data_IF_963969725650
#
_entry.id   IF_963969725650
#
_cell.length_a   1.000
_cell.length_b   1.000
_cell.length_c   1.000
_cell.angle_alpha   90.00
_cell.angle_beta   90.00
_cell.angle_gamma   90.00
#
_symmetry.space_group_name_H-M   'P 1'
#
loop_
_entity.id
_entity.type
_entity.pdbx_description
1 polymer ?
#
# COMPACT_ATOMS: atom_id res chain seq x y z
N UNK A 1 9.08 21.12 -2.44
CA UNK A 1 9.02 19.55 -2.51
C UNK A 1 10.13 18.51 -3.51
N UNK A 2 11.23 18.30 -2.69
CA UNK A 2 12.09 17.64 -4.01
C UNK A 2 11.89 16.36 -3.47
N UNK A 3 12.02 16.08 -5.09
CA UNK A 3 10.92 14.53 -5.67
C UNK A 3 12.04 14.00 -6.69
N UNK A 4 12.48 13.13 -6.79
CA UNK A 4 13.52 13.30 -7.92
C UNK A 4 13.62 11.35 -8.50
N UNK A 5 13.54 11.14 -10.05
CA UNK A 5 13.45 9.83 -10.33
C UNK A 5 15.00 9.48 -9.97
N UNK A 6 14.63 7.81 -8.89
CA UNK A 6 15.35 6.92 -9.11
C UNK A 6 16.41 6.38 -10.00
N UNK A 7 17.64 6.10 -9.50
CA UNK A 7 18.92 5.30 -10.73
C UNK A 7 19.38 4.52 -10.21
N UNK A 8 19.61 3.68 -10.90
CA UNK A 8 20.19 2.04 -9.89
C UNK A 8 21.01 2.12 -9.10
N UNK A 9 21.87 2.65 -8.77
CA UNK A 9 22.56 3.27 -7.93
C UNK A 9 21.78 3.51 -6.12
N UNK A 10 20.50 3.90 -6.41
CA UNK A 10 19.60 4.29 -5.01
C UNK A 10 19.69 2.92 -4.40
N UNK A 11 19.27 1.82 -5.40
CA UNK A 11 18.53 0.49 -4.32
C UNK A 11 19.38 0.13 -3.55
N UNK A 12 20.16 0.25 -2.43
CA UNK A 12 21.15 -0.34 -1.20
C UNK A 12 20.33 0.75 -0.58
N UNK A 13 19.79 2.08 -0.71
CA UNK A 13 18.99 2.92 -0.23
C UNK A 13 17.65 2.53 -0.29
N UNK A 14 17.26 2.28 -0.77
CA UNK A 14 15.77 1.86 -1.16
C UNK A 14 15.69 0.30 -0.71
N UNK A 15 16.46 -0.13 -0.12
CA UNK A 15 16.35 -1.23 0.52
C UNK A 15 16.25 -0.74 2.02
N UNK A 16 16.98 -0.19 2.54
CA UNK A 16 17.39 -0.07 3.86
C UNK A 16 16.71 0.65 4.37
N UNK A 17 15.54 1.84 3.41
CA UNK A 17 14.28 2.25 3.81
C UNK A 17 13.02 1.86 3.99
N UNK A 18 13.06 0.78 3.20
CA UNK A 18 12.43 -0.61 3.11
C UNK A 18 12.05 -1.42 4.52
N UNK A 19 13.37 -1.62 4.78
CA UNK A 19 13.78 -2.50 6.13
C UNK A 19 13.06 -1.91 7.19
N UNK A 20 13.46 -0.73 7.22
CA UNK A 20 13.42 0.01 8.53
C UNK A 20 12.21 0.58 8.67
N UNK A 21 11.76 1.10 7.24
CA UNK A 21 9.82 1.35 7.86
C UNK A 21 9.30 0.23 7.64
N UNK A 22 9.17 -1.08 7.35
CA UNK A 22 8.93 -2.29 7.71
C UNK A 22 8.71 -3.09 9.25
N UNK A 23 10.09 -2.72 9.49
CA UNK A 23 10.49 -2.96 11.12
C UNK A 23 9.58 -2.11 12.07
N UNK A 24 9.55 -1.14 11.50
CA UNK A 24 8.45 -0.30 12.28
C UNK A 24 7.36 -0.78 13.10
N UNK A 25 6.55 -1.76 12.09
CA UNK A 25 5.12 -2.28 12.56
C UNK A 25 5.62 -3.33 13.55
N UNK A 26 6.74 -3.49 14.15
CA UNK A 26 7.09 -4.05 15.12
C UNK A 26 6.59 -5.66 15.28
N UNK A 27 6.50 -6.18 13.53
CA UNK A 27 6.61 -7.84 13.64
C UNK A 27 7.41 -8.31 13.88
N UNK A 28 7.75 -9.50 14.32
CA UNK A 28 8.80 -10.63 14.73
C UNK A 28 10.20 -10.47 13.93
N UNK A 29 10.80 -10.37 14.54
CA UNK A 29 12.42 -9.97 13.58
C UNK A 29 12.93 -11.11 12.89
N UNK A 30 12.40 -12.47 13.27
CA UNK A 30 12.60 -13.33 12.44
C UNK A 30 11.26 -13.29 11.55
N UNK A 31 10.57 -13.12 11.27
CA UNK A 31 9.94 -12.36 9.81
C UNK A 31 10.64 -11.76 8.87
N UNK A 32 10.71 -10.39 9.31
CA UNK A 32 11.16 -9.53 8.40
C UNK A 32 12.78 -10.49 7.93
N UNK A 33 13.50 -11.55 8.61
CA UNK A 33 14.50 -12.01 7.67
C UNK A 33 14.13 -12.63 6.93
N UNK A 34 12.91 -13.55 7.16
CA UNK A 34 12.31 -14.23 6.00
C UNK A 34 11.99 -13.59 5.07
N UNK A 35 11.23 -12.22 4.88
CA UNK A 35 11.23 -10.88 4.75
C UNK A 35 11.82 -10.44 3.53
N UNK A 36 13.15 -10.12 3.83
CA UNK A 36 14.63 -9.90 2.92
C UNK A 36 14.43 -9.82 2.00
N UNK A 37 14.49 -11.29 1.22
CA UNK A 37 14.13 -11.18 -0.17
C UNK A 37 13.30 -9.84 -1.17
N UNK A 38 12.34 -10.29 -0.01
CA UNK A 38 11.23 -9.73 -0.77
C UNK A 38 11.17 -7.84 -0.39
N UNK A 39 11.71 -7.53 0.46
CA UNK A 39 12.28 -5.96 1.07
C UNK A 39 13.08 -5.50 0.12
N UNK A 40 14.05 -6.27 -0.42
CA UNK A 40 15.27 -5.81 -0.98
C UNK A 40 15.01 -4.98 -2.93
N UNK A 41 15.15 -4.32 -2.87
CA UNK A 41 15.33 -2.94 -4.16
C UNK A 41 16.27 -3.52 -4.86
N UNK A 42 16.30 -4.02 -6.12
CA UNK A 42 17.69 -4.31 -6.79
C UNK A 42 18.00 -3.09 -8.28
N UNK A 43 19.20 -3.13 -8.52
CA UNK A 43 19.23 -1.69 -9.68
C UNK A 43 17.89 -2.18 -10.95
N UNK A 44 18.47 -3.65 -10.97
CA UNK A 44 17.88 -3.77 -12.42
C UNK A 44 16.13 -3.27 -12.38
N UNK A 45 15.13 -3.34 -10.84
CA UNK A 45 14.22 -3.14 -10.59
C UNK A 45 13.93 -1.84 -10.82
N UNK A 46 14.81 -0.68 -10.25
CA UNK A 46 14.91 0.33 -10.91
C UNK A 46 14.84 0.38 -11.69
N UNK A 47 15.54 -0.02 -12.90
CA UNK A 47 15.96 0.42 -14.17
C UNK A 47 14.55 0.42 -15.29
N UNK A 48 13.92 -0.58 -14.45
CA UNK A 48 12.26 -1.00 -15.53
C UNK A 48 11.17 -0.99 -15.13
N UNK A 49 10.97 0.02 -13.78
CA UNK A 49 9.79 0.30 -13.21
C UNK A 49 9.99 2.12 -12.75
N UNK A 50 8.82 2.97 -12.35
CA UNK A 50 9.00 4.35 -12.36
C UNK A 50 9.05 4.16 -10.79
N UNK A 51 10.05 4.50 -10.60
CA UNK A 51 10.77 4.83 -8.79
C UNK A 51 10.96 6.10 -8.84
N UNK A 52 10.47 6.68 -7.53
CA UNK A 52 10.23 8.39 -7.31
C UNK A 52 11.26 8.50 -5.74
N UNK A 53 11.55 8.79 -5.50
CA UNK A 53 12.49 9.48 -4.10
C UNK A 53 12.14 10.38 -3.80
N UNK A 54 11.85 10.72 -2.39
CA UNK A 54 11.67 12.34 -1.47
C UNK A 54 12.81 12.31 -0.83
N UNK A 55 13.89 13.87 -0.91
CA UNK A 55 14.95 13.77 -0.66
C UNK A 55 14.68 14.66 0.85
N UNK A 56 14.96 14.80 1.76
CA UNK A 56 15.29 15.55 2.94
C UNK A 56 16.54 15.54 3.31
N UNK A 57 16.86 16.87 3.75
CA UNK A 57 18.50 17.31 3.55
C UNK A 57 19.37 16.80 2.48
N UNK A 58 18.62 16.58 1.44
CA UNK A 58 19.63 15.79 0.50
C UNK A 58 19.56 14.58 0.17
N UNK A 59 18.71 13.76 1.19
CA UNK A 59 19.31 12.49 1.52
C UNK A 59 17.78 11.61 1.16
N UNK A 60 18.13 10.39 0.33
CA UNK A 60 16.66 9.41 0.50
C UNK A 60 15.78 9.22 1.81
N UNK A 61 14.83 9.87 1.64
CA UNK A 61 13.79 9.79 3.09
C UNK A 61 12.57 9.09 2.74
N UNK A 62 11.88 9.09 1.83
CA UNK A 62 11.13 8.20 1.55
C UNK A 62 11.46 7.76 -0.05
N UNK A 63 10.50 6.71 -0.49
CA UNK A 63 10.19 6.55 -1.91
C UNK A 63 9.10 6.00 -2.60
N UNK A 64 8.31 5.84 -3.52
CA UNK A 64 7.68 4.65 -4.40
C UNK A 64 7.73 4.07 -5.18
N UNK A 65 7.19 3.33 -5.50
CA UNK A 65 7.44 2.54 -7.25
C UNK A 65 6.11 2.19 -7.94
N UNK A 66 5.97 2.85 -9.15
CA UNK A 66 4.87 1.93 -10.00
C UNK A 66 5.18 0.94 -10.95
N UNK A 67 4.69 -0.20 -10.92
CA UNK A 67 4.89 -1.30 -11.66
C UNK A 67 3.48 -1.75 -12.67
N UNK A 68 3.68 -1.65 -13.90
CA UNK A 68 3.12 -1.85 -14.59
C UNK A 68 3.13 -3.57 -14.92
N UNK A 69 1.94 -3.89 -14.82
CA UNK A 69 1.71 -5.70 -14.92
C UNK A 69 0.81 -5.70 -15.61
N UNK A 70 0.53 -6.59 -17.00
CA UNK A 70 -0.17 -6.60 -18.74
C UNK A 70 -1.06 -5.07 -18.48
N UNK A 71 -2.02 -4.98 -17.94
CA UNK A 71 -3.26 -4.39 -17.95
C UNK A 71 -3.02 -3.27 -16.69
N UNK A 72 -3.00 -3.79 -16.14
CA UNK A 72 -3.03 -3.12 -14.72
C UNK A 72 -1.59 -2.60 -14.39
N UNK A 73 -1.85 -1.28 -13.20
CA UNK A 73 -0.54 -0.29 -12.91
C UNK A 73 -0.87 -0.58 -11.10
N UNK A 74 0.03 -0.97 -10.56
CA UNK A 74 0.71 -0.90 -9.04
C UNK A 74 1.56 -0.41 -8.32
N UNK A 75 0.89 0.44 -7.21
CA UNK A 75 1.58 1.27 -6.17
C UNK A 75 2.54 0.13 -5.36
N UNK A 76 3.64 -0.34 -6.48
CA UNK A 76 4.22 -1.56 -5.69
C UNK A 76 5.06 -0.88 -4.76
N UNK A 77 5.62 -0.13 -4.41
CA UNK A 77 6.30 0.31 -2.65
C UNK A 77 5.93 1.46 -2.71
N UNK A 78 5.91 1.55 -1.47
CA UNK A 78 5.38 3.53 -1.00
C UNK A 78 6.34 3.22 0.46
N UNK A 79 7.52 3.85 0.71
CA UNK A 79 8.03 3.63 1.98
C UNK A 79 8.35 4.71 2.69
N UNK A 80 8.44 5.30 3.96
CA UNK A 80 8.87 6.18 4.86
C UNK A 80 9.88 5.93 5.86
N UNK A 81 10.75 6.68 6.07
CA UNK A 81 11.55 5.89 6.92
C UNK A 81 10.89 6.14 8.29
N UNK A 82 10.89 5.79 9.28
CA UNK A 82 10.29 5.66 10.70
C UNK A 82 10.41 7.10 11.15
N UNK A 83 11.44 8.07 11.21
CA UNK A 83 11.64 9.09 12.14
C UNK A 83 10.91 10.68 10.88
N UNK A 84 10.55 10.04 9.75
CA UNK A 84 9.61 10.97 8.85
C UNK A 84 8.24 10.56 8.55
N UNK A 85 8.07 9.32 9.53
CA UNK A 85 6.54 9.19 9.20
C UNK A 85 5.78 10.05 10.03
N UNK A 86 4.44 10.44 10.26
CA UNK A 86 3.35 11.00 10.43
C UNK A 86 3.61 12.67 10.29
N UNK A 87 4.54 12.99 9.34
CA UNK A 87 5.01 14.35 9.07
C UNK A 87 4.20 14.49 7.53
N UNK A 88 3.15 13.74 7.15
CA UNK A 88 2.34 14.17 5.67
C UNK A 88 3.50 13.59 4.46
N UNK A 89 4.28 12.50 4.15
CA UNK A 89 5.25 12.57 3.38
C UNK A 89 4.45 11.51 2.79
N UNK A 90 4.44 10.87 3.37
CA UNK A 90 3.63 9.47 2.66
C UNK A 90 2.10 10.10 1.71
N UNK A 91 1.79 10.59 2.18
CA UNK A 91 0.50 11.92 1.16
C UNK A 91 0.89 12.34 0.69
N UNK A 92 2.38 13.11 0.17
CA UNK A 92 2.63 13.86 -0.87
C UNK A 92 3.40 12.84 -1.90
N UNK A 93 4.47 11.82 -1.51
CA UNK A 93 4.32 10.38 -2.49
C UNK A 93 3.43 10.03 -3.09
N UNK A 94 2.04 9.77 -2.30
CA UNK A 94 1.53 9.33 -3.17
C UNK A 94 0.66 10.32 -4.24
N UNK A 95 0.12 11.26 -3.73
CA UNK A 95 -0.18 12.39 -4.56
C UNK A 95 0.78 11.86 -5.86
N UNK A 96 1.81 12.34 -5.58
CA UNK A 96 2.42 12.54 -6.86
C UNK A 96 2.62 11.17 -7.27
N UNK A 97 2.59 9.74 -7.07
CA UNK A 97 2.41 8.77 -7.59
C UNK A 97 0.97 8.62 -8.27
N UNK A 98 0.06 9.44 -8.26
CA UNK A 98 -1.48 9.08 -8.31
C UNK A 98 -1.23 10.19 -10.03
N UNK A 99 -0.35 11.96 -10.42
CA UNK A 99 -0.08 12.18 -11.24
C UNK A 99 0.60 11.53 -12.12
N UNK A 100 1.86 10.62 -11.66
CA UNK A 100 2.51 9.84 -12.74
C UNK A 100 1.54 9.14 -13.16
N UNK A 101 0.44 8.12 -12.39
CA UNK A 101 -0.18 7.02 -12.83
C UNK A 101 -0.83 7.36 -13.94
N UNK A 102 -1.41 8.55 -13.96
CA UNK A 102 -2.10 9.38 -15.31
C UNK A 102 -1.82 9.08 -17.18
N UNK A 103 -0.26 8.87 -16.41
CA UNK A 103 0.65 8.54 -18.10
C UNK A 103 0.47 7.15 -18.87
N UNK A 104 -0.25 6.28 -17.76
CA UNK A 104 -0.64 5.16 -18.09
C UNK A 104 -1.50 4.96 -18.74
N UNK A 105 -2.63 5.99 -18.79
CA UNK A 105 -3.67 5.77 -19.27
C UNK A 105 -4.89 4.96 -18.74
N UNK A 106 -4.57 4.29 -17.90
CA UNK A 106 -5.30 3.29 -17.18
C UNK A 106 -6.57 3.72 -16.12
N UNK A 107 -7.10 3.29 -15.52
CA UNK A 107 -8.78 3.52 -14.66
C UNK A 107 -8.36 3.81 -13.24
N UNK A 108 -7.30 2.84 -13.26
CA UNK A 108 -6.80 2.39 -11.90
C UNK A 108 -5.61 2.46 -11.65
N UNK A 109 -5.20 2.70 -10.05
CA UNK A 109 -4.16 2.30 -9.15
C UNK A 109 -4.97 1.25 -8.58
N UNK A 110 -3.70 0.12 -8.34
CA UNK A 110 -4.35 -1.06 -7.30
C UNK A 110 -2.78 -0.57 -6.58
N UNK A 111 -2.52 -1.35 -5.06
CA UNK A 111 -2.38 -1.41 -4.05
C UNK A 111 -2.09 -2.74 -3.33
N UNK A 112 -1.30 -3.66 -3.00
CA UNK A 112 -0.98 -4.15 -2.29
C UNK A 112 -0.73 -3.97 -0.86
N UNK A 113 -1.62 -3.95 0.22
CA UNK A 113 -1.45 -2.67 1.29
C UNK A 113 -0.57 -3.81 2.41
N UNK A 114 -0.11 -3.35 3.37
CA UNK A 114 0.55 -4.23 4.57
C UNK A 114 -0.51 -4.13 5.33
N UNK A 115 -1.23 -4.69 5.94
CA UNK A 115 -2.38 -4.37 7.08
C UNK A 115 -2.68 -3.40 7.91
N UNK A 116 -1.23 -2.71 8.46
CA UNK A 116 -1.08 -1.48 9.06
C UNK A 116 -1.20 -0.06 8.01
N UNK A 117 -1.30 -0.25 7.42
CA UNK A 117 -0.92 0.19 6.29
C UNK A 117 -2.45 0.61 5.48
N UNK A 118 -3.36 -0.23 5.29
CA UNK A 118 -4.55 -0.41 4.55
C UNK A 118 -5.40 1.43 5.19
N UNK A 119 -5.72 1.42 6.60
CA UNK A 119 -6.22 2.64 6.73
C UNK A 119 -5.24 4.11 6.28
N UNK A 120 -4.12 3.74 5.89
CA UNK A 120 -3.67 5.06 5.80
C UNK A 120 -4.18 4.93 3.98
N UNK A 121 -4.08 4.00 3.28
CA UNK A 121 -5.15 3.78 2.09
C UNK A 121 -6.35 4.48 1.75
N UNK A 122 -7.09 3.70 2.44
CA UNK A 122 -8.10 4.20 2.61
C UNK A 122 -8.45 6.03 3.00
N UNK A 123 -8.01 6.64 4.02
CA UNK A 123 -7.60 8.12 4.51
C UNK A 123 -7.59 8.87 2.88
N UNK A 124 -6.86 8.15 1.81
CA UNK A 124 -6.22 9.14 0.20
C UNK A 124 -7.85 8.28 -0.50
N UNK A 125 -8.63 7.85 -0.25
CA UNK A 125 -9.73 7.44 -1.58
C UNK A 125 -9.41 6.49 -1.81
N UNK A 126 -8.42 5.13 -1.54
CA UNK A 126 -8.65 3.45 -2.12
C UNK A 126 -9.96 3.04 -1.22
N UNK A 127 -10.27 1.89 -2.27
CA UNK A 127 -11.08 1.02 -1.82
C UNK A 127 -10.64 -0.41 -1.19
N UNK A 128 -11.17 -1.33 -0.56
CA UNK A 128 -10.79 -2.20 -0.48
C UNK A 128 -11.30 -3.42 -1.87
N UNK A 129 -10.67 -4.20 -2.38
CA UNK A 129 -11.51 -5.07 -3.55
C UNK A 129 -11.21 -6.60 -3.18
N UNK A 130 -10.14 -6.96 -2.28
CA UNK A 130 -10.20 -8.26 -2.69
C UNK A 130 -9.31 -8.42 -1.11
N UNK A 131 -8.03 -9.82 -1.32
CA UNK A 131 -7.22 -9.86 -0.34
C UNK A 131 -6.29 -11.05 -1.33
N UNK A 132 -4.81 -11.28 -0.96
CA UNK A 132 -4.19 -11.78 -0.89
C UNK A 132 -3.94 -12.76 0.34
N UNK A 133 -4.30 -14.47 0.35
CA UNK A 133 -3.42 -14.97 1.25
C UNK A 133 -2.31 -15.38 1.40
N UNK A 134 -1.37 -15.65 2.31
CA UNK A 134 0.04 -15.32 2.47
C UNK A 134 0.24 -16.26 3.72
N UNK A 135 1.50 -17.08 3.95
CA UNK A 135 1.62 -17.55 5.05
C UNK A 135 3.14 -16.55 5.69
N UNK A 136 3.32 -16.69 6.80
CA UNK A 136 5.07 -16.46 7.42
C UNK A 136 5.08 -17.11 8.52
N UNK A 137 5.95 -18.12 8.51
CA UNK A 137 6.26 -19.27 9.45
C UNK A 137 5.17 -19.72 10.24
N UNK A 138 4.56 -20.76 9.13
CA UNK A 138 3.12 -21.05 9.22
C UNK A 138 1.73 -20.47 10.16
N UNK A 139 1.99 -19.13 10.25
CA UNK A 139 1.19 -18.01 10.58
C UNK A 139 0.09 -17.71 9.38
N UNK A 140 -0.87 -17.71 8.91
CA UNK A 140 -1.98 -16.89 7.82
C UNK A 140 -1.57 -15.33 8.21
N UNK A 141 -1.26 -14.79 6.59
CA UNK A 141 -1.08 -13.54 6.69
C UNK A 141 -2.09 -13.30 5.34
N UNK A 142 -2.99 -12.11 5.93
CA UNK A 142 -3.82 -11.59 4.61
C UNK A 142 -3.33 -9.89 4.26
N UNK A 143 -3.03 -9.65 2.82
CA UNK A 143 -2.77 -8.47 2.68
C UNK A 143 -4.15 -8.22 1.57
N UNK A 144 -4.46 -7.09 2.21
CA UNK A 144 -5.66 -5.93 1.54
C UNK A 144 -5.25 -5.81 -0.16
N UNK A 145 -6.19 -5.88 -1.20
CA UNK A 145 -5.87 -5.35 -2.20
C UNK A 145 -6.89 -4.38 -2.54
N UNK A 146 -6.33 -3.00 -2.60
CA UNK A 146 -6.85 -2.06 -2.88
C UNK A 146 -6.56 -1.33 -4.06
N UNK A 147 -8.00 -0.50 -4.77
CA UNK A 147 -7.85 0.59 -5.52
C UNK A 147 -8.19 1.87 -5.67
N UNK A 148 -7.83 2.55 -6.06
CA UNK A 148 -8.14 3.63 -6.36
C UNK A 148 -8.01 4.48 -8.23
N UNK A 149 -9.38 4.72 -8.18
CA UNK A 149 -10.36 5.57 -9.42
C UNK A 149 -8.91 6.69 -9.62
N UNK A 150 -8.23 6.51 -10.78
CA UNK A 150 -7.44 7.31 -11.54
C UNK A 150 -8.14 8.73 -12.03
N UNK A 151 -9.30 8.55 -12.49
CA UNK A 151 -10.41 9.34 -13.55
C UNK A 151 -11.17 9.96 -12.56
N UNK A 152 -11.09 10.56 -11.32
CA UNK A 152 -12.01 11.35 -10.44
C UNK A 152 -11.17 12.37 -9.74
N UNK A 153 -9.89 12.37 -9.82
CA UNK A 153 -9.15 13.19 -9.09
C UNK A 153 -8.71 14.47 -10.02
N UNK A 154 -10.37 15.55 -10.49
CA UNK A 154 -9.85 16.64 -11.28
C UNK A 154 -8.83 17.40 -10.43
N UNK A 155 -8.01 18.13 -11.26
CA UNK A 155 -7.02 19.46 -10.34
C UNK A 155 -7.82 20.12 -9.86
N UNK A 156 -7.29 20.53 -8.20
CA UNK A 156 -7.93 21.76 -7.56
C UNK A 156 -9.21 21.73 -6.20
N UNK A 157 -9.67 20.12 -6.07
CA UNK A 157 -10.61 20.69 -5.07
C UNK A 157 -9.35 20.34 -3.67
N UNK A 158 -9.75 20.64 -2.72
CA UNK A 158 -9.43 21.27 -1.73
C UNK A 158 -9.89 19.98 -0.76
N UNK A 159 -9.82 18.78 -0.24
CA UNK A 159 -10.42 17.93 0.72
C UNK A 159 -10.71 18.95 1.50
N UNK A 160 -12.51 19.28 1.59
CA UNK A 160 -13.33 20.04 2.80
C UNK A 160 -13.57 18.51 3.27
N UNK A 161 -12.93 18.24 4.51
CA UNK A 161 -13.57 17.61 5.71
C UNK A 161 -14.73 18.13 5.59
N UNK A 162 -15.90 17.58 5.50
CA UNK A 162 -17.03 17.52 5.76
C UNK A 162 -17.42 17.74 7.19
N UNK A 163 -17.28 18.43 8.39
CA UNK A 163 -17.73 18.44 9.42
C UNK A 163 -19.02 17.86 9.59
N UNK A 164 -19.42 16.84 10.33
CA UNK A 164 -20.32 16.37 10.75
C UNK A 164 -21.19 17.23 11.85
N UNK A 165 -22.41 18.10 11.51
CA UNK A 165 -23.09 18.44 12.06
C UNK A 165 -24.11 17.40 13.09
N UNK A 166 -24.15 17.51 14.27
CA UNK A 166 -24.95 16.94 15.27
C UNK A 166 -26.21 17.19 15.09
N UNK A 167 -27.11 15.61 15.58
CA UNK A 167 -28.08 15.97 15.49
C UNK A 167 -28.51 14.53 15.68
N UNK A 168 -29.03 14.57 17.59
CA UNK A 168 -29.69 13.51 18.18
C UNK A 168 -31.43 13.79 18.45
N UNK A 169 -31.61 12.08 18.24
CA UNK A 169 -33.11 11.59 18.49
C UNK A 169 -33.35 10.18 18.18
N UNK A 170 -32.99 9.48 18.58
CA UNK A 170 -33.65 9.00 20.27
C UNK A 170 -34.79 7.75 19.52
N UNK A 171 -34.75 6.94 19.41
CA UNK A 171 -35.53 5.53 19.90
C UNK A 171 -35.35 4.40 20.31
N UNK A 172 -35.39 4.11 21.32
CA UNK A 172 -35.05 2.89 22.23
C UNK A 172 -36.01 1.67 21.30
N UNK A 173 -35.63 0.09 21.24
CA UNK A 173 -36.30 -1.15 21.49
C UNK A 173 -35.37 -2.03 21.14
N UNK A 174 -35.77 -3.18 22.15
CA UNK A 174 -34.88 -4.14 22.64
C UNK A 174 -35.22 -5.69 21.99
N UNK A 175 -34.45 -6.54 21.93
CA UNK A 175 -34.45 -8.00 22.06
C UNK A 175 -33.19 -8.24 21.31
N UNK A 176 -32.12 -8.62 22.63
CA UNK A 176 -32.20 -10.18 22.81
C UNK A 176 -32.10 -11.33 21.96
N UNK A 177 -30.84 -11.90 22.05
CA UNK A 177 -30.94 -13.58 22.25
C UNK A 177 -29.80 -14.09 20.79
N UNK A 178 -28.94 -15.02 20.89
CA UNK A 178 -27.72 -15.64 20.67
C UNK A 178 -27.88 -16.56 19.35
N UNK A 179 -26.87 -16.67 18.73
CA UNK A 179 -26.67 -18.23 18.21
C UNK A 179 -25.27 -18.14 17.37
N UNK A 180 -24.09 -18.35 17.50
CA UNK A 180 -23.19 -19.14 16.74
C UNK A 180 -23.75 -20.51 16.60
N UNK A 181 -22.53 -21.27 15.32
CA UNK A 181 -22.55 -21.15 14.58
C UNK A 181 -22.68 -22.29 13.15
N UNK A 182 -22.18 -22.17 12.02
CA UNK A 182 -21.99 -23.59 10.80
C UNK A 182 -22.64 -23.11 9.72
N UNK A 183 -22.16 -23.17 8.12
CA UNK A 183 -22.40 -23.41 7.24
C UNK A 183 -21.72 -22.87 6.21
N UNK A 184 -20.71 -24.34 5.64
CA UNK A 184 -20.28 -24.23 4.62
C UNK A 184 -19.47 -23.89 3.23
N UNK A 185 -18.43 -24.54 3.20
CA UNK A 185 -17.80 -23.72 1.20
C UNK A 185 -18.27 -23.47 -0.02
N UNK A 186 -18.08 -23.00 -0.72
CA UNK A 186 -18.28 -23.04 -2.03
C UNK A 186 -17.29 -22.58 -2.70
N UNK A 187 -16.65 -23.39 -2.65
CA UNK A 187 -15.10 -23.41 -4.17
C UNK A 187 -14.85 -22.70 -4.78
N UNK A 188 -14.60 -21.56 -5.63
CA UNK A 188 -14.54 -20.76 -6.64
C UNK A 188 -13.16 -21.01 -6.80
N UNK A 189 -12.52 -21.51 -7.80
CA UNK A 189 -10.89 -21.69 -7.87
C UNK A 189 -10.60 -20.20 -8.04
N UNK A 190 -9.64 -19.20 -7.67
CA UNK A 190 -9.25 -17.75 -8.04
C UNK A 190 -8.07 -18.38 -8.86
N UNK A 191 -7.65 -17.34 -10.10
CA UNK A 191 -6.46 -17.79 -10.75
C UNK A 191 -5.14 -16.88 -9.91
N UNK A 192 -3.99 -17.77 -10.30
CA UNK A 192 -3.07 -17.54 -9.22
C UNK A 192 -2.63 -16.20 -8.86
N UNK A 193 -1.79 -15.55 -8.26
CA UNK A 193 -1.27 -14.33 -7.81
C UNK A 193 0.14 -14.51 -8.92
N UNK A 194 0.37 -13.52 -8.94
CA UNK A 194 2.03 -13.21 -9.25
C UNK A 194 2.85 -13.35 -8.16
N UNK A 195 2.52 -13.30 -7.07
CA UNK A 195 3.57 -13.71 -6.28
C UNK A 195 3.51 -15.39 -5.68
N UNK A 196 2.76 -16.42 -6.54
CA UNK A 196 2.88 -17.50 -6.48
C UNK A 196 3.44 -18.43 -7.20
N UNK A 197 4.30 -17.92 -7.36
CA UNK A 197 5.73 -18.46 -7.98
C UNK A 197 7.62 -18.24 -6.98
N UNK A 198 7.27 -17.97 -6.28
CA UNK A 198 8.36 -18.04 -5.22
C UNK A 198 8.17 -18.56 -3.96
N UNK A 199 7.52 -19.85 -4.06
CA UNK A 199 7.53 -20.81 -3.09
C UNK A 199 7.65 -21.77 -3.35
N UNK A 200 8.92 -22.20 -4.02
CA UNK A 200 9.42 -23.80 -4.19
C UNK A 200 10.81 -23.39 -4.17
#
# INVERSE_FOLDING_TARGET
MMVIRAQPEHADALTQITIAAKRHWNYPEHWIQTWLPLLTISPEYISENEVWIKLIEGKPAAYYSLKQDANELWLDNLWVLPEHMGKGIGRELFAHALERSRKFRLSTLKIEADPNAESFYQHMGARRVGEHDGEVDGQPRILPVMEIDLLVFEKGKSIVLQERADGSSDDSKQARDACEPNGELASRKQPPSPWSSVSQ
#
